data_IF_484380830608
#
_entry.id   IF_484380830608
#
_cell.length_a   1.000
_cell.length_b   1.000
_cell.length_c   1.000
_cell.angle_alpha   90.00
_cell.angle_beta   90.00
_cell.angle_gamma   90.00
#
_symmetry.space_group_name_H-M   'P 1'
#
loop_
_entity.id
_entity.type
_entity.pdbx_description
1 polymer ?
#
# COMPACT_ATOMS: atom_id res chain seq x y z
N UNK A 1 2.04 -7.85 3.04
CA UNK A 1 1.97 -8.51 1.20
C UNK A 1 2.46 -9.90 0.61
N UNK A 2 1.70 -10.75 0.96
CA UNK A 2 2.32 -11.96 0.48
C UNK A 2 3.12 -12.27 -1.16
N UNK A 3 3.74 -12.72 -1.41
CA UNK A 3 4.41 -12.94 -2.20
C UNK A 3 4.16 -14.37 -3.08
N UNK A 4 4.22 -14.99 -4.37
CA UNK A 4 4.07 -15.50 -5.20
C UNK A 4 5.51 -15.50 -6.13
N UNK A 5 5.83 -17.04 -5.53
CA UNK A 5 6.73 -17.65 -6.62
C UNK A 5 6.72 -18.08 -8.08
N UNK A 6 7.53 -17.10 -8.65
CA UNK A 6 7.26 -17.44 -10.15
C UNK A 6 8.37 -18.25 -11.01
N UNK A 7 8.13 -19.16 -12.00
CA UNK A 7 9.33 -20.14 -12.43
C UNK A 7 9.35 -19.25 -13.79
N UNK A 8 9.70 -18.23 -13.88
CA UNK A 8 9.47 -17.47 -14.93
C UNK A 8 9.51 -15.69 -14.82
N UNK A 9 9.25 -14.82 -15.83
CA UNK A 9 9.38 -13.29 -15.79
C UNK A 9 8.33 -12.91 -15.85
N UNK A 10 6.87 -14.03 -15.86
CA UNK A 10 5.91 -13.34 -15.77
C UNK A 10 4.82 -13.80 -15.44
N UNK A 11 3.80 -13.56 -14.79
CA UNK A 11 2.37 -14.16 -14.55
C UNK A 11 1.30 -14.24 -14.99
N UNK A 12 0.67 -14.52 -16.00
CA UNK A 12 -0.64 -14.79 -17.10
C UNK A 12 -1.74 -15.56 -15.93
N UNK A 13 -2.75 -14.59 -16.06
CA UNK A 13 -4.35 -15.07 -15.29
C UNK A 13 -5.30 -14.81 -15.93
N UNK A 14 -6.35 -15.58 -15.58
CA UNK A 14 -7.56 -15.42 -16.69
C UNK A 14 -8.31 -14.33 -15.67
N UNK A 15 -8.81 -12.93 -16.72
CA UNK A 15 -9.67 -11.67 -15.75
C UNK A 15 -10.84 -11.55 -16.77
N UNK A 16 -11.61 -12.29 -15.94
CA UNK A 16 -13.22 -12.40 -16.06
C UNK A 16 -13.41 -10.89 -16.25
N UNK A 17 -13.96 -10.64 -17.26
CA UNK A 17 -14.30 -9.25 -17.61
C UNK A 17 -15.86 -9.76 -17.92
N UNK A 18 -16.31 -10.77 -17.84
CA UNK A 18 -18.45 -10.56 -18.19
C UNK A 18 -18.88 -12.21 -18.02
N UNK A 19 -19.87 -12.24 -17.09
CA UNK A 19 -19.92 -13.84 -16.82
C UNK A 19 -21.42 -14.05 -17.66
N UNK A 20 -21.33 -15.62 -18.02
CA UNK A 20 -22.45 -16.26 -19.44
C UNK A 20 -24.18 -15.80 -18.46
N UNK A 21 -24.79 -15.17 -18.76
CA UNK A 21 -26.25 -14.99 -18.48
C UNK A 21 -26.74 -16.46 -18.54
N UNK A 22 -27.36 -16.34 -17.03
CA UNK A 22 -28.27 -17.50 -16.49
C UNK A 22 -29.95 -16.69 -16.79
N UNK A 23 -31.35 -17.88 -17.04
CA UNK A 23 -32.54 -17.20 -17.17
C UNK A 23 -32.73 -17.89 -17.00
N UNK A 24 -34.09 -18.04 -16.31
CA UNK A 24 -35.71 -19.19 -16.61
C UNK A 24 -36.07 -18.99 -17.84
N UNK A 25 -36.82 -20.40 -18.64
CA UNK A 25 -38.02 -20.56 -19.05
C UNK A 25 -38.91 -21.07 -18.72
N UNK A 26 -39.64 -20.86 -19.85
CA UNK A 26 -40.87 -21.94 -20.10
C UNK A 26 -41.20 -23.02 -20.54
N UNK A 27 -41.59 -23.87 -20.40
CA UNK A 27 -41.47 -25.29 -21.19
C UNK A 27 -42.13 -25.01 -22.16
N UNK A 28 -41.28 -25.60 -22.85
CA UNK A 28 -40.93 -25.95 -24.70
C UNK A 28 -40.17 -24.97 -25.04
N UNK A 29 -39.47 -23.78 -23.87
CA UNK A 29 -38.31 -22.57 -25.11
C UNK A 29 -37.42 -23.27 -24.54
N UNK A 30 -36.38 -22.23 -25.72
CA UNK A 30 -34.83 -23.19 -25.13
C UNK A 30 -34.10 -21.50 -24.47
N UNK A 31 -33.21 -22.09 -24.20
CA UNK A 31 -32.38 -21.17 -23.34
C UNK A 31 -31.25 -20.27 -24.32
N UNK A 32 -31.37 -19.10 -23.86
CA UNK A 32 -31.06 -17.66 -24.65
C UNK A 32 -29.24 -18.15 -24.66
N UNK A 33 -28.80 -18.34 -25.77
CA UNK A 33 -27.73 -18.54 -25.75
C UNK A 33 -26.48 -17.54 -24.77
N UNK A 34 -25.50 -17.12 -24.32
CA UNK A 34 -24.77 -16.64 -23.85
C UNK A 34 -23.48 -16.91 -23.56
N UNK A 35 -22.57 -15.77 -23.46
CA UNK A 35 -20.51 -16.44 -23.50
C UNK A 35 -20.26 -15.68 -22.24
N UNK A 36 -19.61 -16.04 -21.46
CA UNK A 36 -18.81 -15.47 -20.51
C UNK A 36 -17.36 -14.60 -21.86
N UNK A 37 -17.27 -13.79 -21.23
CA UNK A 37 -15.59 -12.77 -21.66
C UNK A 37 -14.48 -13.08 -20.70
N UNK A 38 -13.28 -13.72 -21.13
CA UNK A 38 -12.37 -13.98 -20.21
C UNK A 38 -10.98 -13.36 -20.94
N UNK A 39 -10.54 -12.26 -20.52
CA UNK A 39 -9.32 -11.76 -20.89
C UNK A 39 -7.98 -12.24 -20.64
N UNK A 40 -7.04 -12.52 -20.99
CA UNK A 40 -5.65 -12.72 -20.14
C UNK A 40 -5.04 -11.71 -19.77
N UNK A 41 -4.62 -11.31 -18.65
CA UNK A 41 -3.83 -10.22 -18.13
C UNK A 41 -2.44 -10.79 -18.03
N UNK A 42 -1.37 -9.91 -17.94
CA UNK A 42 -0.45 -10.42 -17.45
C UNK A 42 0.71 -9.82 -16.97
N UNK A 43 1.35 -10.18 -15.59
CA UNK A 43 1.77 -9.00 -14.73
C UNK A 43 2.88 -9.53 -14.94
N UNK A 44 4.10 -8.42 -14.70
CA UNK A 44 6.18 -9.18 -14.84
C UNK A 44 6.92 -8.96 -13.81
N UNK A 45 7.84 -9.63 -13.03
CA UNK A 45 8.35 -9.03 -12.81
C UNK A 45 9.62 -7.93 -12.79
N UNK A 46 10.09 -7.48 -12.25
CA UNK A 46 10.98 -6.23 -12.28
C UNK A 46 12.17 -6.24 -11.35
N UNK A 47 13.42 -6.14 -11.92
CA UNK A 47 14.79 -5.92 -11.20
C UNK A 47 14.33 -4.67 -10.58
N UNK A 48 14.83 -4.98 -9.39
CA UNK A 48 14.57 -4.36 -7.88
C UNK A 48 16.51 -4.31 -7.59
N UNK A 49 16.97 -3.38 -6.94
CA UNK A 49 18.04 -3.46 -6.67
C UNK A 49 19.12 -2.18 -6.61
N UNK A 50 20.49 -2.45 -5.50
CA UNK A 50 21.56 -1.15 -6.33
C UNK A 50 22.63 -1.86 -5.21
N UNK A 51 23.82 -1.17 -5.63
CA UNK A 51 24.76 -1.74 -5.05
C UNK A 51 25.16 -0.21 -4.11
N UNK A 52 25.78 -0.36 -3.14
CA UNK A 52 26.50 0.14 -1.81
C UNK A 52 27.70 -0.04 -1.89
N UNK A 53 28.50 1.01 -2.13
CA UNK A 53 29.72 1.18 -2.29
C UNK A 53 30.17 2.12 -0.41
N UNK A 54 31.17 0.83 -0.15
CA UNK A 54 31.82 1.50 1.33
C UNK A 54 33.34 2.17 1.49
N UNK A 55 33.81 2.97 1.42
CA UNK A 55 34.85 3.26 1.80
C UNK A 55 35.97 2.75 2.20
N UNK A 56 36.89 2.08 1.70
CA UNK A 56 38.16 1.58 2.38
C UNK A 56 38.40 2.00 3.97
N UNK A 57 38.76 3.18 3.87
CA UNK A 57 39.32 3.89 4.74
C UNK A 57 38.16 3.64 5.98
N UNK A 58 36.93 4.22 5.95
CA UNK A 58 35.91 3.77 6.95
C UNK A 58 35.69 2.32 7.36
N UNK A 59 35.72 1.30 6.57
CA UNK A 59 35.62 -0.01 7.39
C UNK A 59 37.36 -0.31 8.15
N UNK A 60 37.96 0.69 7.60
CA UNK A 60 40.14 0.18 8.48
C UNK A 60 39.64 1.22 9.57
N UNK A 61 38.90 2.58 9.85
CA UNK A 61 38.58 3.14 11.34
C UNK A 61 37.83 2.48 12.10
N UNK A 62 36.71 2.16 11.48
CA UNK A 62 35.30 2.12 12.24
C UNK A 62 35.31 0.28 12.51
N UNK A 63 35.82 -0.34 11.91
CA UNK A 63 35.92 -1.75 11.65
C UNK A 63 34.75 -2.04 10.31
N UNK A 64 35.15 -3.48 10.76
CA UNK A 64 33.65 -4.27 9.51
C UNK A 64 32.01 -4.42 9.37
N UNK A 65 31.61 -3.70 11.10
CA UNK A 65 30.78 -3.30 11.39
C UNK A 65 29.86 -2.46 10.48
N UNK A 66 30.64 -1.27 10.49
CA UNK A 66 29.90 -0.47 9.37
C UNK A 66 29.46 -0.69 8.34
N UNK A 67 30.09 -1.62 7.82
CA UNK A 67 29.96 -2.13 6.31
C UNK A 67 28.31 -2.83 6.64
N UNK A 68 28.33 -3.53 7.50
CA UNK A 68 27.09 -4.19 7.97
C UNK A 68 26.03 -3.12 7.97
N UNK A 69 26.70 -2.22 9.02
CA UNK A 69 25.50 -0.80 9.47
C UNK A 69 24.95 -0.51 7.79
N UNK A 70 25.46 -0.34 6.87
CA UNK A 70 25.22 0.08 5.92
C UNK A 70 24.37 -0.19 4.48
N UNK A 71 24.73 -1.80 5.18
CA UNK A 71 24.11 -3.10 4.05
C UNK A 71 22.80 -2.83 4.78
N UNK A 72 22.40 -3.33 5.98
CA UNK A 72 21.26 -2.98 6.37
C UNK A 72 20.27 -1.92 6.62
N UNK A 73 20.69 -0.71 6.50
CA UNK A 73 20.14 0.81 5.93
C UNK A 73 19.71 0.64 4.45
N UNK A 74 20.59 -0.10 3.83
CA UNK A 74 19.92 -0.12 2.06
C UNK A 74 19.24 -1.24 2.05
N UNK A 75 18.72 -2.41 3.00
CA UNK A 75 17.52 -3.10 2.83
C UNK A 75 16.15 -2.23 3.40
N UNK A 76 16.62 -1.78 4.37
CA UNK A 76 15.05 -0.99 4.87
C UNK A 76 14.99 0.57 3.57
N UNK A 77 16.08 0.76 3.18
CA UNK A 77 15.47 1.82 2.11
C UNK A 77 14.88 0.98 0.84
N UNK A 78 15.36 -0.08 0.41
CA UNK A 78 14.48 -1.23 -0.87
C UNK A 78 13.25 -1.48 -0.03
N UNK A 79 12.72 -1.75 1.04
CA UNK A 79 11.60 -1.92 1.78
C UNK A 79 10.91 -0.91 1.72
N UNK A 80 11.52 0.38 2.51
CA UNK A 80 10.57 1.81 2.20
C UNK A 80 9.90 2.30 0.57
N UNK A 81 11.71 1.93 -0.53
CA UNK A 81 10.56 2.11 -1.84
C UNK A 81 9.63 1.21 -2.61
N UNK A 82 9.87 -0.02 -1.94
CA UNK A 82 8.91 -1.09 -2.35
C UNK A 82 7.51 -0.57 -2.47
N UNK A 83 7.45 -0.23 -0.59
CA UNK A 83 6.15 -0.08 0.06
C UNK A 83 5.52 1.73 -0.95
N UNK A 84 6.25 2.48 -1.28
CA UNK A 84 5.89 3.37 -2.50
C UNK A 84 5.51 2.96 -3.29
N UNK A 85 6.12 2.12 -3.67
CA UNK A 85 6.04 1.80 -5.62
C UNK A 85 4.60 0.68 -5.74
N UNK A 86 4.47 0.26 -4.58
CA UNK A 86 3.20 -0.66 -4.79
C UNK A 86 2.07 0.34 -4.54
N UNK A 87 2.23 1.41 -3.59
CA UNK A 87 1.06 2.28 -3.89
C UNK A 87 1.15 3.44 -5.00
N UNK A 88 2.06 4.05 -5.71
CA UNK A 88 2.73 5.15 -6.47
C UNK A 88 3.13 4.92 -7.77
N UNK A 89 3.59 3.54 -7.59
CA UNK A 89 4.33 2.86 -9.35
C UNK A 89 3.70 3.37 -10.24
N UNK A 90 4.18 3.60 -11.14
CA UNK A 90 3.39 4.16 -12.27
C UNK A 90 4.71 3.77 -13.49
N UNK A 91 3.97 3.24 -14.45
CA UNK A 91 5.24 2.76 -15.93
C UNK A 91 4.88 3.62 -17.24
N UNK A 92 4.39 4.51 -16.88
CA UNK A 92 4.10 5.98 -17.90
C UNK A 92 5.14 6.47 -17.25
N UNK A 93 5.72 7.02 -16.01
CA UNK A 93 6.85 7.80 -15.48
C UNK A 93 8.14 7.13 -15.43
N UNK A 94 8.29 5.96 -15.35
CA UNK A 94 9.51 5.06 -15.03
C UNK A 94 9.06 3.71 -15.39
N UNK A 95 9.38 3.45 -16.85
CA UNK A 95 9.25 2.38 -17.81
C UNK A 95 10.01 1.04 -17.46
N UNK A 96 10.63 0.99 -16.27
CA UNK A 96 11.17 -0.21 -15.20
C UNK A 96 10.83 -0.50 -13.88
N UNK A 97 9.71 0.09 -13.43
CA UNK A 97 8.51 0.05 -12.34
C UNK A 97 7.37 -0.51 -12.67
N UNK A 98 6.57 -1.15 -12.19
CA UNK A 98 5.47 -1.69 -12.18
C UNK A 98 4.20 -0.42 -11.84
N UNK A 99 3.17 -0.76 -12.22
CA UNK A 99 2.06 0.19 -11.86
C UNK A 99 1.53 -0.34 -10.39
N UNK A 100 1.31 0.45 -9.34
CA UNK A 100 1.14 0.64 -8.23
C UNK A 100 -0.69 0.70 -8.06
N UNK A 101 -1.54 1.02 -7.02
CA UNK A 101 -2.90 0.69 -6.74
C UNK A 101 -3.46 1.73 -6.93
N UNK A 102 -2.54 3.37 -7.21
CA UNK A 102 -3.07 4.61 -7.17
C UNK A 102 -3.19 4.50 -9.13
N UNK A 103 -2.51 3.63 -9.90
CA UNK A 103 -2.31 3.87 -11.06
C UNK A 103 -3.46 2.97 -11.61
N UNK A 104 -3.58 1.54 -11.11
CA UNK A 104 -4.23 0.56 -11.31
C UNK A 104 -6.31 1.26 -11.33
N UNK A 105 -6.47 1.75 -10.25
CA UNK A 105 -7.31 2.70 -9.24
C UNK A 105 -7.73 4.16 -9.58
N UNK A 106 -7.45 4.48 -10.52
CA UNK A 106 -7.96 5.68 -10.92
C UNK A 106 -9.29 6.34 -11.04
N UNK A 107 -9.13 7.57 -10.42
CA UNK A 107 -10.67 8.16 -10.27
C UNK A 107 -11.82 8.08 -11.08
N UNK A 108 -12.23 7.58 -11.02
CA UNK A 108 -13.39 7.71 -11.98
C UNK A 108 -13.75 5.72 -12.35
N UNK A 109 -12.88 4.49 -12.01
CA UNK A 109 -13.27 3.47 -12.38
C UNK A 109 -14.13 2.59 -11.18
N UNK A 110 -14.79 1.83 -11.63
CA UNK A 110 -15.50 0.84 -11.06
C UNK A 110 -15.58 0.97 -10.00
N UNK A 111 -14.08 0.39 -9.05
CA UNK A 111 -13.48 0.16 -7.77
C UNK A 111 -13.07 1.48 -7.01
N UNK A 112 -13.83 2.57 -7.68
CA UNK A 112 -13.59 3.77 -6.72
C UNK A 112 -14.36 4.60 -6.13
N UNK A 113 -14.21 5.40 -5.29
CA UNK A 113 -14.87 6.13 -4.34
C UNK A 113 -14.77 7.48 -4.10
N UNK A 114 -15.88 8.38 -4.57
CA UNK A 114 -15.50 9.53 -4.21
C UNK A 114 -15.84 10.62 -2.77
N UNK A 115 -15.08 10.53 -2.01
CA UNK A 115 -15.10 11.07 -0.64
C UNK A 115 -15.74 12.82 -0.72
N UNK A 116 -15.80 13.08 -2.13
CA UNK A 116 -16.40 14.53 -2.16
C UNK A 116 -15.59 15.59 -1.91
N UNK A 117 -13.93 15.91 -1.60
CA UNK A 117 -13.32 17.02 -1.24
C UNK A 117 -13.44 17.49 0.19
N UNK A 118 -14.14 16.25 1.30
CA UNK A 118 -14.20 16.76 3.03
C UNK A 118 -13.82 16.15 3.42
N UNK A 119 -13.22 16.35 4.33
CA UNK A 119 -12.90 15.43 6.02
C UNK A 119 -13.53 13.83 5.56
N UNK A 120 -13.06 12.57 6.14
CA UNK A 120 -13.42 11.55 5.91
C UNK A 120 -14.90 11.62 6.27
N UNK A 121 -15.74 10.75 5.34
CA UNK A 121 -17.06 10.48 5.64
C UNK A 121 -17.20 8.72 5.93
N UNK A 122 -17.51 8.41 7.19
CA UNK A 122 -17.81 7.10 7.17
C UNK A 122 -18.36 6.02 6.77
N UNK A 123 -19.46 6.63 6.45
CA UNK A 123 -20.34 5.73 5.21
C UNK A 123 -19.58 5.61 3.43
N UNK A 124 -18.65 6.64 3.32
CA UNK A 124 -17.83 6.17 2.27
C UNK A 124 -16.67 5.12 2.40
N UNK A 125 -16.04 5.44 3.95
CA UNK A 125 -15.23 4.22 4.35
C UNK A 125 -15.85 2.65 4.17
N UNK A 126 -16.96 2.85 4.66
CA UNK A 126 -17.65 1.48 4.81
C UNK A 126 -18.40 1.24 3.48
N UNK A 127 -18.82 1.91 2.67
CA UNK A 127 -18.58 1.45 1.09
C UNK A 127 -18.08 1.19 0.68
N UNK A 128 -16.66 1.61 0.91
CA UNK A 128 -15.00 0.85 0.08
C UNK A 128 -14.86 -0.21 0.91
N UNK A 129 -14.95 -0.49 2.14
CA UNK A 129 -14.97 -1.86 2.18
C UNK A 129 -15.59 -3.09 1.68
N UNK A 130 -17.08 -2.42 1.79
CA UNK A 130 -18.39 -3.57 0.99
C UNK A 130 -17.69 -3.33 -0.36
N UNK A 131 -17.45 -2.71 -1.11
CA UNK A 131 -16.45 -2.97 -2.45
C UNK A 131 -16.36 -3.90 -2.55
N UNK A 132 -15.19 -4.38 -1.91
CA UNK A 132 -14.25 -5.25 -2.04
C UNK A 132 -14.68 -6.98 -1.45
N UNK A 133 -14.54 -7.66 -2.56
CA UNK A 133 -14.65 -8.99 -2.03
C UNK A 133 -13.72 -10.09 -1.58
N UNK A 134 -13.62 -10.73 -0.74
CA UNK A 134 -12.75 -11.28 -0.34
C UNK A 134 -12.91 -12.94 -1.14
N UNK A 135 -11.90 -13.28 -1.76
CA UNK A 135 -11.26 -14.25 -2.48
C UNK A 135 -10.07 -15.28 -1.43
N UNK A 136 -10.50 -15.75 -0.30
CA UNK A 136 -9.40 -16.19 0.27
C UNK A 136 -8.38 -15.87 1.19
N UNK A 137 -8.41 -13.96 1.03
CA UNK A 137 -7.28 -13.28 1.55
C UNK A 137 -7.98 -12.93 2.58
N UNK A 138 -6.81 -11.90 3.52
CA UNK A 138 -6.98 -11.00 4.64
C UNK A 138 -7.77 -9.81 3.81
N UNK A 139 -8.34 -8.81 4.04
CA UNK A 139 -8.93 -8.04 4.11
C UNK A 139 -7.98 -6.84 4.85
N UNK A 140 -7.92 -5.81 4.40
CA UNK A 140 -6.71 -4.77 5.32
C UNK A 140 -7.23 -3.45 4.86
N UNK A 141 -7.49 -2.89 5.00
CA UNK A 141 -7.41 -1.07 5.11
C UNK A 141 -5.52 -0.41 5.06
N UNK A 142 -5.25 0.15 3.93
CA UNK A 142 -4.00 0.87 4.02
C UNK A 142 -4.31 2.78 3.81
N UNK A 143 -3.26 2.64 5.14
CA UNK A 143 -4.08 4.50 5.00
C UNK A 143 -2.82 5.43 5.74
N UNK A 144 -2.66 6.53 5.32
CA UNK A 144 -1.85 7.55 6.38
C UNK A 144 -2.36 7.40 7.59
N UNK A 145 -1.32 7.81 8.61
CA UNK A 145 -1.41 8.01 9.82
C UNK A 145 -2.42 9.49 10.29
N UNK A 146 -2.40 9.95 8.95
CA UNK A 146 -3.40 11.33 9.19
C UNK A 146 -4.73 11.22 9.00
N UNK A 147 -4.91 9.91 7.46
CA UNK A 147 -6.28 9.36 7.63
C UNK A 147 -6.79 8.59 8.41
N UNK A 148 -5.58 7.79 9.08
CA UNK A 148 -6.14 6.83 10.01
C UNK A 148 -6.50 7.52 11.81
N UNK A 149 -5.96 8.91 11.95
CA UNK A 149 -6.82 9.60 12.95
C UNK A 149 -8.22 10.31 12.36
N UNK A 150 -8.28 10.46 10.95
CA UNK A 150 -9.51 11.14 10.70
C UNK A 150 -10.36 9.70 11.11
N UNK A 151 -10.49 8.27 10.69
CA UNK A 151 -11.19 7.41 10.70
C UNK A 151 -11.82 7.54 12.49
N UNK A 152 -10.23 7.44 13.43
CA UNK A 152 -10.85 7.00 14.91
C UNK A 152 -11.51 8.43 15.35
N UNK A 153 -10.96 9.59 14.46
CA UNK A 153 -12.51 10.79 14.93
C UNK A 153 -13.70 10.58 14.72
N UNK A 154 -14.06 10.39 13.51
CA UNK A 154 -15.21 10.09 13.01
C UNK A 154 -16.02 8.82 13.33
N UNK A 155 -15.28 7.42 14.11
CA UNK A 155 -15.84 6.56 14.55
C UNK A 155 -16.24 7.00 16.15
N UNK A 156 -15.33 7.53 16.75
CA UNK A 156 -15.55 8.10 18.39
C UNK A 156 -17.28 9.27 18.34
N UNK A 157 -17.19 10.08 16.93
CA UNK A 157 -18.33 11.11 16.76
C UNK A 157 -19.74 10.08 16.51
N UNK A 158 -19.14 9.02 15.76
CA UNK A 158 -20.69 7.64 15.65
C UNK A 158 -21.33 6.55 16.78
N UNK A 159 -20.07 6.77 17.77
CA UNK A 159 -20.17 6.64 19.13
C UNK A 159 -19.51 5.37 19.63
N UNK A 160 -18.09 5.52 18.77
CA UNK A 160 -17.11 4.41 19.29
C UNK A 160 -16.36 2.99 18.80
N UNK A 161 -17.43 1.97 18.51
CA UNK A 161 -17.49 1.11 18.44
C UNK A 161 -16.67 0.56 17.10
N UNK A 162 -16.47 1.37 16.13
CA UNK A 162 -16.18 1.10 14.97
C UNK A 162 -14.58 0.95 14.70
N UNK A 163 -14.10 1.63 15.49
CA UNK A 163 -12.10 2.01 15.75
C UNK A 163 -11.82 1.16 17.25
N UNK A 164 -11.26 -0.08 16.79
CA UNK A 164 -10.67 -0.40 17.84
C UNK A 164 -8.84 -0.56 17.78
N UNK A 165 -8.13 -0.83 18.96
CA UNK A 165 -6.80 -1.10 19.06
C UNK A 165 -6.21 -2.39 19.52
N UNK A 166 -5.80 -3.47 19.05
CA UNK A 166 -5.85 -4.64 19.57
C UNK A 166 -4.26 -4.71 19.17
N UNK A 167 -3.36 -5.06 20.61
CA UNK A 167 -2.12 -5.64 20.34
C UNK A 167 -1.07 -4.60 19.76
N UNK A 168 -1.03 -3.28 19.70
CA UNK A 168 -0.75 -1.93 19.18
C UNK A 168 -1.32 -1.79 17.62
N UNK A 169 -2.65 -2.81 16.90
CA UNK A 169 -2.91 -2.71 15.69
C UNK A 169 -3.67 -1.84 15.62
N UNK A 170 -4.44 -1.35 14.90
CA UNK A 170 -5.84 -0.31 14.40
C UNK A 170 -6.85 -1.32 13.41
N UNK A 171 -7.68 -1.37 14.05
CA UNK A 171 -8.93 -2.08 13.48
C UNK A 171 -9.88 -1.16 13.20
N UNK A 172 -10.44 -1.34 11.92
CA UNK A 172 -11.69 -0.48 11.47
C UNK A 172 -13.03 -1.73 11.28
N UNK A 173 -14.11 -2.05 11.90
CA UNK A 173 -15.14 -3.18 11.62
C UNK A 173 -13.99 -4.29 11.96
N UNK A 174 -12.73 -4.45 12.50
CA UNK A 174 -12.47 -5.58 12.61
C UNK A 174 -11.20 -6.08 11.30
N UNK A 175 -11.26 -5.01 9.99
CA UNK A 175 -10.34 -4.93 8.79
C UNK A 175 -9.03 -4.24 9.55
N UNK A 176 -8.15 -4.97 9.53
CA UNK A 176 -6.58 -4.42 9.84
C UNK A 176 -6.47 -2.93 9.06
N UNK A 177 -5.67 -2.38 9.69
CA UNK A 177 -5.34 -0.78 8.87
C UNK A 177 -4.19 -0.86 8.86
N UNK A 178 -3.18 -0.83 7.62
CA UNK A 178 -1.87 -1.03 7.65
C UNK A 178 -1.35 0.18 7.23
N UNK A 179 -0.64 1.03 8.28
CA UNK A 179 -0.16 1.93 8.05
C UNK A 179 0.93 2.49 7.09
N UNK A 180 1.00 3.34 5.87
CA UNK A 180 1.81 3.68 4.90
C UNK A 180 2.36 4.81 5.65
N UNK A 181 4.04 4.98 5.65
CA UNK A 181 4.19 6.36 6.41
C UNK A 181 5.45 7.17 4.92
N UNK A 182 6.39 7.47 4.48
CA UNK A 182 7.12 7.70 4.44
C UNK A 182 8.13 6.69 3.22
N UNK A 183 8.52 7.08 1.88
CA UNK A 183 9.52 6.59 1.56
C UNK A 183 10.89 6.55 1.57
N UNK A 184 12.04 5.95 1.30
CA UNK A 184 13.39 6.37 1.48
C UNK A 184 13.73 7.75 1.70
N UNK A 185 13.12 8.46 0.89
CA UNK A 185 13.89 10.08 0.56
C UNK A 185 13.03 10.78 1.42
N UNK A 186 12.29 10.43 2.58
CA UNK A 186 10.90 10.64 3.73
C UNK A 186 9.96 11.91 3.35
N UNK A 187 9.47 11.62 1.88
CA UNK A 187 8.42 11.96 1.18
C UNK A 187 7.15 10.94 1.71
N UNK A 188 6.33 11.65 2.11
CA UNK A 188 4.71 10.86 2.93
C UNK A 188 4.32 9.87 1.20
N UNK A 189 3.89 8.81 1.50
CA UNK A 189 3.62 7.98 0.30
C UNK A 189 2.17 8.08 -0.13
N UNK A 190 1.40 8.63 0.87
CA UNK A 190 0.23 9.08 1.05
C UNK A 190 -0.16 10.21 1.89
N UNK A 191 0.47 11.26 1.33
CA UNK A 191 0.42 12.69 1.16
C UNK A 191 -0.90 13.35 0.84
N UNK A 192 -0.87 14.54 1.38
CA UNK A 192 -2.24 15.45 0.67
C UNK A 192 -1.65 16.23 -0.22
N UNK A 193 -1.40 15.30 -1.51
CA UNK A 193 -0.42 15.90 -2.42
C UNK A 193 -1.20 15.49 -4.04
N UNK A 194 -2.40 14.77 -3.92
CA UNK A 194 -3.37 14.50 -4.82
C UNK A 194 -4.21 15.93 -5.56
N UNK A 195 -4.99 15.71 -6.29
CA UNK A 195 -5.61 17.34 -6.75
C UNK A 195 -6.58 17.68 -5.55
N UNK A 196 -6.28 18.80 -5.37
CA UNK A 196 -6.93 20.00 -4.43
C UNK A 196 -6.59 19.33 -2.86
N UNK A 197 -5.69 18.94 -3.10
CA UNK A 197 -4.78 18.62 -1.44
C UNK A 197 -5.29 17.56 -0.26
N UNK A 198 -5.89 16.17 -1.19
CA UNK A 198 -6.00 15.54 -0.52
C UNK A 198 -5.83 14.03 -0.77
N UNK A 199 -6.27 13.19 0.05
CA UNK A 199 -5.44 11.87 -0.20
C UNK A 199 -6.61 10.85 -0.54
N UNK A 200 -5.65 9.52 -0.61
CA UNK A 200 -6.82 8.02 -0.55
C UNK A 200 -6.40 7.54 1.10
N UNK A 201 -7.60 6.54 0.69
CA UNK A 201 -7.57 4.78 1.58
C UNK A 201 -7.60 4.03 0.52
N UNK A 202 -6.94 3.12 0.47
CA UNK A 202 -7.36 1.90 -0.18
C UNK A 202 -7.85 0.47 0.51
N UNK A 203 -8.88 0.17 0.37
CA UNK A 203 -8.89 -1.23 0.42
C UNK A 203 -8.87 -2.32 -0.07
N UNK A 204 -8.23 -3.38 0.39
CA UNK A 204 -7.47 -4.74 -0.35
C UNK A 204 -7.67 -5.81 0.12
N UNK A 205 -7.99 -6.89 -0.58
CA UNK A 205 -7.81 -8.56 0.37
C UNK A 205 -6.54 -8.96 -0.47
N UNK A 206 -5.47 -9.09 0.20
CA UNK A 206 -4.23 -9.90 0.31
C UNK A 206 -4.41 -11.41 0.06
N UNK A 207 -4.01 -11.85 -1.08
CA UNK A 207 -3.73 -13.18 -1.13
C UNK A 207 -3.37 -13.86 -2.74
N UNK A 208 -3.31 -14.85 -2.92
CA UNK A 208 -2.47 -15.29 -4.61
C UNK A 208 -3.28 -15.16 -5.42
N UNK A 209 -4.60 -15.33 -5.29
CA UNK A 209 -5.68 -14.68 -6.05
C UNK A 209 -6.17 -13.50 -6.42
N UNK A 210 -5.66 -12.83 -5.35
CA UNK A 210 -6.27 -11.12 -4.89
C UNK A 210 -5.46 -10.49 -5.27
N UNK A 211 -4.84 -9.55 -4.47
CA UNK A 211 -3.33 -8.79 -4.49
C UNK A 211 -2.50 -9.16 -3.76
N UNK A 212 -1.06 -9.71 -4.77
CA UNK A 212 0.06 -10.00 -4.17
C UNK A 212 1.25 -9.69 -4.96
N UNK A 213 2.14 -9.54 -4.12
CA UNK A 213 3.60 -9.58 -4.74
C UNK A 213 3.90 -10.60 -5.46
N UNK A 214 4.79 -10.24 -6.64
CA UNK A 214 5.27 -11.69 -7.34
C UNK A 214 6.72 -11.47 -7.13
N UNK A 215 7.79 -12.40 -7.54
CA UNK A 215 8.81 -12.64 -6.96
C UNK A 215 9.67 -13.89 -8.10
N UNK A 216 10.30 -13.16 -8.39
CA UNK A 216 11.32 -14.12 -9.56
C UNK A 216 12.47 -15.13 -9.09
N UNK A 217 12.82 -16.24 -9.28
CA UNK A 217 14.48 -16.57 -8.62
C UNK A 217 15.59 -16.06 -9.33
N UNK A 218 16.50 -16.09 -8.10
CA UNK A 218 17.89 -15.34 -8.47
C UNK A 218 18.67 -16.33 -7.89
N UNK A 219 19.69 -17.06 -9.04
CA UNK A 219 20.10 -18.21 -8.56
C UNK A 219 19.48 -19.36 -7.64
N UNK A 220 17.92 -19.86 -8.51
CA UNK A 220 17.50 -20.75 -7.77
C UNK A 220 17.09 -20.32 -5.70
N UNK A 221 17.21 -19.25 -5.69
CA UNK A 221 16.45 -18.64 -4.19
C UNK A 221 15.44 -17.24 -4.52
N UNK A 222 14.40 -17.16 -4.46
CA UNK A 222 13.61 -16.28 -3.99
C UNK A 222 13.76 -15.35 -2.50
N UNK A 223 13.42 -14.09 -2.87
CA UNK A 223 13.49 -12.59 -2.00
C UNK A 223 14.96 -12.08 -1.98
N UNK A 224 15.11 -11.40 -1.17
CA UNK A 224 16.00 -10.70 -1.42
C UNK A 224 17.70 -11.13 -1.28
N UNK A 225 18.40 -10.92 -2.63
CA UNK A 225 20.03 -11.29 -2.62
C UNK A 225 20.89 -10.42 -1.92
N UNK A 226 21.60 -10.48 -0.98
CA UNK A 226 23.15 -9.65 -1.13
C UNK A 226 24.34 -10.50 -1.22
N UNK A 227 25.09 -9.91 -2.65
CA UNK A 227 26.20 -10.33 -2.43
C UNK A 227 27.43 -9.65 -2.72
N UNK A 228 28.73 -9.46 -1.85
CA UNK A 228 29.70 -9.10 -1.78
C UNK A 228 30.74 -9.20 -2.51
N UNK A 229 31.10 -7.98 -3.32
CA UNK A 229 32.19 -8.13 -4.64
C UNK A 229 33.50 -7.86 -4.14
N UNK A 230 33.81 -7.71 -2.61
CA UNK A 230 34.88 -6.97 -2.31
C UNK A 230 35.23 -6.00 -2.57
N UNK A 231 36.46 -5.71 -2.49
CA UNK A 231 37.12 -4.11 -2.82
C UNK A 231 37.18 -3.83 -4.45
N UNK A 232 36.82 -3.24 -4.94
CA UNK A 232 36.00 -2.92 -6.40
C UNK A 232 37.91 -2.61 -7.19
N UNK A 233 38.12 -2.81 -8.36
CA UNK A 233 39.67 -2.41 -8.85
C UNK A 233 39.47 -1.11 -9.15
N UNK A 234 38.35 -0.21 -9.75
CA UNK A 234 39.11 1.23 -9.75
C UNK A 234 38.63 2.45 -8.69
N UNK A 235 38.36 1.83 -7.52
CA UNK A 235 38.00 2.68 -6.35
C UNK A 235 38.31 2.11 -5.36
N UNK A 236 39.16 2.47 -3.88
CA UNK A 236 39.40 2.48 -3.06
C UNK A 236 37.78 2.19 -1.97
N UNK A 237 37.10 1.07 -2.79
CA UNK A 237 35.71 0.60 -1.83
C UNK A 237 35.04 -0.47 -1.71
N UNK A 238 34.81 -1.04 -0.76
CA UNK A 238 33.78 -1.97 -1.22
C UNK A 238 32.63 -2.16 -1.28
N UNK A 239 32.21 -3.04 -2.62
CA UNK A 239 31.20 -2.86 -3.05
C UNK A 239 30.40 -4.30 -2.78
N UNK A 240 28.76 -3.86 -2.72
CA UNK A 240 27.79 -4.81 -1.73
C UNK A 240 26.57 -4.59 -2.71
N UNK A 241 26.18 -5.39 -3.22
CA UNK A 241 24.47 -5.54 -4.27
C UNK A 241 23.90 -6.06 -4.04
N UNK A 242 22.71 -5.52 -3.46
CA UNK A 242 21.48 -5.94 -3.45
C UNK A 242 20.65 -5.72 -4.08
N UNK A 243 19.81 -6.72 -4.71
CA UNK A 243 18.77 -7.72 -5.72
C UNK A 243 17.99 -8.55 -5.53
N UNK A 244 16.53 -8.06 -6.18
CA UNK A 244 15.61 -8.96 -6.00
C UNK A 244 14.64 -8.74 -7.21
N UNK A 245 14.50 -10.05 -7.53
CA UNK A 245 13.34 -9.93 -9.04
C UNK A 245 11.78 -9.97 -8.15
N UNK A 246 11.29 -8.57 -7.83
CA UNK A 246 9.88 -8.19 -7.79
C UNK A 246 8.88 -7.73 -8.59
N UNK A 247 7.79 -7.98 -8.60
CA UNK A 247 6.28 -7.14 -9.16
C UNK A 247 5.43 -7.01 -8.14
N UNK A 248 3.95 -6.07 -8.66
CA UNK A 248 3.22 -6.65 -8.01
C UNK A 248 1.72 -6.74 -8.84
N UNK A 249 0.77 -7.83 -8.26
CA UNK A 249 -0.27 -8.08 -8.74
C UNK A 249 -1.52 -7.86 -8.27
N UNK A 250 -2.65 -7.46 -9.47
CA UNK A 250 -4.09 -7.53 -8.46
C UNK A 250 -4.83 -8.66 -9.64
N UNK A 251 -4.59 -9.88 -9.12
CA UNK A 251 -5.09 -10.88 -10.22
C UNK A 251 -6.86 -10.73 -10.10
N UNK A 252 -7.29 -9.64 -9.13
CA UNK A 252 -8.71 -9.69 -9.41
C UNK A 252 -9.77 -8.39 -9.37
N UNK A 253 -9.61 -7.31 -10.18
CA UNK A 253 -10.31 -6.00 -9.96
C UNK A 253 -11.45 -6.17 -8.95
N UNK A 254 -12.12 -6.95 -7.92
CA UNK A 254 -12.51 -6.56 -7.15
C UNK A 254 -11.94 -6.61 -5.46
N UNK A 255 -10.75 -7.02 -5.56
CA UNK A 255 -9.97 -7.60 -4.58
C UNK A 255 -9.44 -6.16 -4.47
N UNK A 256 -9.27 -4.64 -4.67
CA UNK A 256 -8.78 -3.71 -4.50
C UNK A 256 -9.96 -2.53 -4.61
N UNK A 257 -10.03 -1.51 -4.27
CA UNK A 257 -10.84 -0.59 -4.14
C UNK A 257 -9.59 1.14 -3.54
N UNK A 258 -10.42 2.04 -4.14
CA UNK A 258 -10.04 3.01 -3.47
C UNK A 258 -11.19 4.46 -3.13
N UNK A 259 -11.48 4.58 -1.87
CA UNK A 259 -11.35 5.90 -1.33
C UNK A 259 -10.88 7.16 -1.91
N UNK A 260 -10.96 7.94 -2.46
CA UNK A 260 -10.08 9.22 -2.75
C UNK A 260 -10.75 11.07 -2.49
N UNK A 261 -10.13 11.73 -2.84
CA UNK A 261 -10.73 13.24 -2.31
C UNK A 261 -11.22 13.49 -0.93
N UNK A 262 -10.55 12.76 0.07
CA UNK A 262 -10.17 12.36 1.64
C UNK A 262 -9.43 14.28 1.93
N UNK A 263 -10.12 15.55 2.08
CA UNK A 263 -9.80 16.21 2.98
C UNK A 263 -8.84 16.38 3.76
N UNK A 264 -7.75 16.59 4.14
CA UNK A 264 -7.03 16.97 5.77
C UNK A 264 -7.86 17.45 6.80
N UNK A 265 -8.37 16.69 8.10
CA UNK A 265 -8.71 17.13 8.87
C UNK A 265 -8.04 18.40 9.56
N UNK A 266 -8.46 19.54 9.86
CA UNK A 266 -7.79 20.60 10.30
C UNK A 266 -7.24 20.24 12.13
N UNK A 267 -6.16 20.73 12.30
CA UNK A 267 -5.78 20.01 13.55
C UNK A 267 -5.85 21.55 14.65
N UNK A 268 -7.03 21.03 15.47
CA UNK A 268 -7.50 22.42 16.06
C UNK A 268 -6.50 22.07 17.60
N UNK A 269 -5.59 22.58 17.92
CA UNK A 269 -5.29 22.37 19.10
C UNK A 269 -6.07 22.90 19.95
N UNK A 270 -5.97 22.69 20.92
CA UNK A 270 -6.60 22.84 22.21
C UNK A 270 -6.16 24.70 22.48
N UNK A 271 -6.92 25.41 22.28
CA UNK A 271 -6.12 26.88 22.83
C UNK A 271 -5.88 27.63 24.43
N UNK A 272 -4.82 27.36 24.47
CA UNK A 272 -4.58 27.44 26.31
C UNK A 272 -5.45 28.26 26.61
N UNK A 273 -5.84 28.05 27.79
CA UNK A 273 -7.16 29.40 28.73
C UNK A 273 -6.36 30.77 28.60
N UNK A 274 -7.31 31.51 28.23
CA UNK A 274 -6.26 33.09 28.32
C UNK A 274 -5.94 32.94 29.77
N UNK A 275 -4.44 33.51 29.83
CA UNK A 275 -4.18 33.87 31.21
C UNK A 275 -4.52 34.80 31.38
N UNK A 276 -6.20 34.57 32.88
CA UNK A 276 -6.10 35.79 33.09
C UNK A 276 -7.39 35.77 34.69
N UNK A 277 -7.86 34.75 34.09
CA UNK A 277 -8.86 33.94 35.46
C UNK A 277 -8.11 33.42 36.83
N UNK A 278 -7.57 34.00 36.91
CA UNK A 278 -7.08 33.67 38.83
C UNK A 278 -8.89 33.64 39.42
N UNK A 279 -9.01 32.63 39.78
CA UNK A 279 -10.12 32.58 40.80
C UNK A 279 -9.71 33.15 42.61
N UNK A 280 -9.61 34.31 42.35
CA UNK A 280 -9.43 34.68 44.00
C UNK A 280 -10.71 33.73 45.25
N UNK A 281 -9.98 33.55 45.79
CA UNK A 281 -10.64 32.92 46.99
C UNK A 281 -12.10 33.90 47.45
N UNK A 282 -12.74 33.75 47.33
CA UNK A 282 -14.21 34.41 48.41
C UNK A 282 -13.39 34.82 49.54
N UNK A 283 -13.06 35.50 50.64
CA UNK A 283 -12.93 36.18 52.26
C UNK A 283 -14.32 35.74 52.51
N UNK A 284 -14.70 34.30 53.34
CA UNK A 284 -15.62 34.45 54.59
C UNK A 284 -15.48 35.41 55.67
N UNK A 285 -16.23 36.10 55.54
CA UNK A 285 -16.87 36.87 56.65
C UNK A 285 -17.50 36.03 58.01
#
# INVERSE_FOLDING_TARGET
>A
LPFRNLVGGSLSFPAETKLPRVGFRAVNEGYRQSYGVINSDSEFVHLFGGDLDVDRSIVDLQGPEARAAQTEMKVRSMRLTLEAAIINGDDTFDPRAFNGLSKRLAPGDEQTIDNGGSTLNLLALEALSDSVIGYGGDKVLIASKAARRQISTASRQAGGELYEVIDGRHYFEGIEILLVEEDAEGHAVLGYDEPAGTTSIYCCVLGDAAVCGLQGPFEGRYGIAVRDFGEVHDAPVFRTRVDWYVGFAVCNRKAAARLYNVAPMPLVLPQAPPAGQRNTPARAN
#
